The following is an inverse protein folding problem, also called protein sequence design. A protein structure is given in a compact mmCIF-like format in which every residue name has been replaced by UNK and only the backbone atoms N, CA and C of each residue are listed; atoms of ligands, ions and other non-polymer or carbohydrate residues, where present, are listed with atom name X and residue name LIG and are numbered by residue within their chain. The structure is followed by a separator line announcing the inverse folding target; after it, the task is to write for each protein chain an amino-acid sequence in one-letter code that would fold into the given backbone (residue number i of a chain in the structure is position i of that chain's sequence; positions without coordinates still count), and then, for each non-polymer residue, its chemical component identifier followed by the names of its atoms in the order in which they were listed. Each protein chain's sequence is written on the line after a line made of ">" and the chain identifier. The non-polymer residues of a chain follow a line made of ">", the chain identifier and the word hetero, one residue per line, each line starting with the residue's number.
data_IF_852991182997
#
_entry.id   IF_852991182997
#
_cell.length_a   1.000
_cell.length_b   1.000
_cell.length_c   1.000
_cell.angle_alpha   90.00
_cell.angle_beta   90.00
_cell.angle_gamma   90.00
#
_symmetry.space_group_name_H-M   'P 1'
#
loop_
_entity.id
_entity.type
_entity.pdbx_description
1 polymer ?
#
# COMPACT_ATOMS: atom_id res chain seq x y z
N UNK A 1 3.15 -12.73 -17.02
CA UNK A 1 2.88 -11.56 -16.93
C UNK A 1 3.21 -11.15 -15.33
N UNK A 2 4.55 -9.67 -15.49
CA UNK A 2 4.70 -8.77 -14.49
C UNK A 2 3.43 -7.81 -14.24
N UNK A 3 2.22 -8.34 -13.49
CA UNK A 3 1.63 -7.38 -13.22
C UNK A 3 1.92 -6.47 -12.28
N UNK A 4 2.59 -5.57 -13.32
CA UNK A 4 2.96 -3.90 -12.74
C UNK A 4 1.32 -3.02 -12.69
N UNK A 5 1.41 -2.69 -11.29
CA UNK A 5 0.25 -2.07 -10.49
C UNK A 5 0.47 -0.76 -9.86
N UNK A 6 -0.61 -0.19 -10.14
CA UNK A 6 -0.09 1.81 -9.48
C UNK A 6 -0.48 1.65 -8.06
N UNK A 7 0.51 2.26 -7.73
CA UNK A 7 0.03 2.75 -6.38
C UNK A 7 -1.24 3.89 -6.20
N UNK A 8 -2.12 3.53 -5.38
CA UNK A 8 -3.21 4.32 -4.87
C UNK A 8 -3.04 6.13 -4.10
N UNK A 9 -1.72 5.84 -3.30
CA UNK A 9 -1.28 6.73 -2.45
C UNK A 9 -0.23 7.79 -3.73
N UNK A 10 1.02 6.78 -3.82
CA UNK A 10 2.34 7.95 -4.49
C UNK A 10 2.00 8.39 -6.02
N UNK A 11 0.95 7.27 -7.01
CA UNK A 11 0.30 7.35 -8.28
C UNK A 11 1.60 6.80 -9.15
N UNK A 12 2.77 6.07 -8.34
CA UNK A 12 3.89 5.74 -9.27
C UNK A 12 3.47 3.99 -9.76
N UNK A 13 3.93 3.41 -11.06
CA UNK A 13 3.74 2.55 -11.61
C UNK A 13 5.00 1.58 -11.28
N UNK A 14 4.37 0.57 -10.35
CA UNK A 14 5.75 -0.55 -9.68
C UNK A 14 5.14 -2.10 -10.07
N UNK A 15 5.80 -2.59 -9.58
CA UNK A 15 6.11 -3.78 -10.05
C UNK A 15 5.55 -4.78 -8.59
N UNK A 16 5.67 -4.30 -8.15
CA UNK A 16 5.51 -4.75 -6.29
C UNK A 16 4.41 -3.74 -5.68
N UNK A 17 3.52 -4.59 -5.56
CA UNK A 17 2.57 -3.45 -5.32
C UNK A 17 1.59 -4.73 -3.88
N UNK A 18 1.38 -4.03 -2.57
CA UNK A 18 0.68 -4.60 -1.61
C UNK A 18 -0.66 -4.07 -1.54
N UNK A 19 -1.41 -4.95 -1.47
CA UNK A 19 -3.36 -4.83 -0.64
C UNK A 19 -3.25 -4.39 0.76
N UNK A 20 -3.31 -3.34 1.37
CA UNK A 20 -4.34 -3.04 2.67
C UNK A 20 -5.00 -3.29 3.03
N UNK A 21 -5.07 -4.26 4.04
CA UNK A 21 -6.13 -5.24 4.48
C UNK A 21 -7.21 -4.36 5.33
N UNK A 22 -7.27 -3.01 5.36
CA UNK A 22 -8.34 -2.25 5.82
C UNK A 22 -9.50 -1.61 4.80
N UNK A 23 -8.84 -1.31 3.84
CA UNK A 23 -9.34 -0.26 2.59
C UNK A 23 -9.17 -0.90 1.33
N UNK A 24 -8.58 -2.14 1.07
CA UNK A 24 -8.18 -2.67 0.29
C UNK A 24 -7.51 -1.79 -1.11
N UNK A 25 -6.99 -0.86 -0.72
CA UNK A 25 -6.11 -0.06 -1.39
C UNK A 25 -4.55 -0.44 -1.91
N UNK A 26 -4.66 -0.82 -3.38
CA UNK A 26 -2.99 -1.18 -3.60
C UNK A 26 -2.04 -0.01 -3.73
N UNK A 27 -0.87 -0.56 -2.82
CA UNK A 27 -0.12 0.47 -2.56
C UNK A 27 1.21 0.15 -2.68
N UNK A 28 2.18 0.61 -2.98
CA UNK A 28 3.58 0.23 -3.47
C UNK A 28 4.60 0.06 -1.98
N UNK A 29 5.79 -0.97 -2.16
CA UNK A 29 6.23 -1.38 -0.92
C UNK A 29 6.79 -0.09 -0.18
N UNK A 30 6.94 1.22 -0.52
CA UNK A 30 7.50 2.41 -0.05
C UNK A 30 6.33 3.10 0.81
N UNK A 31 4.86 3.01 0.42
CA UNK A 31 3.75 3.20 1.13
C UNK A 31 2.99 2.30 1.95
N UNK A 32 3.57 1.00 1.71
CA UNK A 32 3.25 -0.13 2.56
C UNK A 32 3.43 -0.37 4.01
N UNK A 33 3.19 -0.70 5.18
CA UNK A 33 2.81 -0.98 6.32
C UNK A 33 3.52 -2.60 6.87
N UNK A 34 3.94 -3.34 6.21
CA UNK A 34 4.27 -4.73 6.51
C UNK A 34 3.60 -4.82 7.78
N UNK A 35 4.79 -4.50 9.44
CA UNK A 35 3.86 -4.75 10.59
C UNK A 35 2.56 -4.47 10.74
N UNK A 36 1.63 -4.08 10.62
CA UNK A 36 0.29 -3.56 10.66
C UNK A 36 -0.64 -4.23 8.98
N UNK A 37 0.13 -4.54 8.19
CA UNK A 37 -0.33 -5.27 6.82
C UNK A 37 -1.64 -4.27 6.49
N UNK A 38 -1.27 -2.51 6.50
CA UNK A 38 -2.09 -1.06 6.44
C UNK A 38 -0.95 -0.83 5.24
N UNK A 39 -1.76 0.27 4.14
CA UNK A 39 -1.39 1.37 3.35
C UNK A 39 -0.71 2.33 4.74
N UNK A 40 0.12 3.16 4.73
CA UNK A 40 0.42 4.28 5.59
C UNK A 40 -0.76 5.08 5.89
N UNK A 41 -1.44 5.37 5.31
CA UNK A 41 -2.78 6.39 5.61
C UNK A 41 -3.53 5.70 6.78
N UNK A 42 -3.87 4.28 6.54
CA UNK A 42 -4.79 3.56 6.99
C UNK A 42 -4.00 3.24 8.47
N UNK A 43 -2.40 3.32 8.40
CA UNK A 43 -1.32 2.84 9.60
C UNK A 43 -1.19 3.97 10.47
N UNK A 44 -1.07 5.05 9.64
CA UNK A 44 -1.45 6.61 10.34
C UNK A 44 -2.64 6.80 11.59
N UNK A 45 -3.69 6.51 11.51
CA UNK A 45 -4.87 6.28 11.65
C UNK A 45 -4.52 5.24 13.39
N UNK A 46 -4.15 4.43 13.43
CA UNK A 46 -3.38 3.73 14.60
C UNK A 46 -2.39 3.82 15.26
N UNK A 47 -1.67 5.33 14.79
CA UNK A 47 -0.55 5.57 15.61
C UNK A 47 -1.52 6.62 16.22
N UNK A 48 -1.45 6.05 17.56
CA UNK A 48 -2.32 7.17 18.76
C UNK A 48 -1.03 7.86 19.46
#
# INVERSE_FOLDING_TARGET
>A
MEVSGICSICGKATSHIYTCSLCGAMVCADDYVPELKLCRICASKFKK
#
